data_IF_335804947551
#
_entry.id   IF_335804947551
#
_cell.length_a   1.000
_cell.length_b   1.000
_cell.length_c   1.000
_cell.angle_alpha   90.00
_cell.angle_beta   90.00
_cell.angle_gamma   90.00
#
_symmetry.space_group_name_H-M   'P 1'
#
loop_
_entity.id
_entity.type
_entity.pdbx_description
1 polymer ?
#
# COMPACT_ATOMS: atom_id res chain seq x y z
N UNK A 1 -16.72 0.31 -20.79
CA UNK A 1 -16.57 -0.97 -19.83
C UNK A 1 -16.08 -0.72 -18.23
N UNK A 2 -17.05 -0.12 -17.14
CA UNK A 2 -16.29 0.33 -15.72
C UNK A 2 -15.65 -0.35 -14.88
N UNK A 3 -14.16 -0.47 -14.84
CA UNK A 3 -13.34 -1.27 -14.59
C UNK A 3 -12.95 -0.82 -12.90
N UNK A 4 -13.86 0.12 -12.39
CA UNK A 4 -14.08 -0.01 -10.80
C UNK A 4 -14.64 -0.15 -10.59
N UNK A 5 -14.56 -0.53 -8.95
CA UNK A 5 -15.33 -1.23 -8.14
C UNK A 5 -15.78 -0.31 -6.64
N UNK A 6 -16.91 0.12 -6.65
CA UNK A 6 -17.05 1.14 -5.47
C UNK A 6 -17.14 0.31 -4.19
N UNK A 7 -16.44 0.31 -3.22
CA UNK A 7 -16.50 -0.22 -2.07
C UNK A 7 -17.02 0.38 -0.95
N UNK A 8 -18.25 0.54 -0.83
CA UNK A 8 -18.96 1.51 0.33
C UNK A 8 -18.76 1.64 1.56
N UNK A 9 -18.18 2.88 2.42
CA UNK A 9 -18.26 2.94 3.89
C UNK A 9 -18.78 2.18 5.13
N UNK A 10 -20.28 2.01 4.18
CA UNK A 10 -21.68 2.14 5.43
C UNK A 10 -23.10 1.24 4.97
N UNK A 11 -22.84 0.13 4.88
CA UNK A 11 -23.94 -0.43 4.92
C UNK A 11 -24.23 -1.57 6.15
N UNK A 12 -24.87 -0.86 6.86
CA UNK A 12 -25.76 -2.24 8.27
C UNK A 12 -26.55 -3.14 7.80
N UNK A 13 -26.00 -3.78 7.09
CA UNK A 13 -25.90 -5.19 6.63
C UNK A 13 -24.66 -6.02 7.89
N UNK A 14 -25.45 -7.00 8.78
CA UNK A 14 -24.23 -7.51 9.17
C UNK A 14 -23.41 -7.93 7.87
N UNK A 15 -22.75 -7.25 7.82
CA UNK A 15 -21.53 -7.90 6.93
C UNK A 15 -20.62 -9.28 7.78
N UNK A 16 -21.04 -10.17 6.79
CA UNK A 16 -20.31 -11.33 6.85
C UNK A 16 -18.53 -10.67 7.07
N UNK A 17 -18.16 -10.73 8.19
CA UNK A 17 -16.63 -10.48 8.30
C UNK A 17 -16.01 -11.84 8.23
N UNK A 18 -14.60 -11.76 7.13
CA UNK A 18 -14.04 -12.64 6.95
C UNK A 18 -12.81 -12.75 7.69
N UNK A 19 -12.79 -14.02 8.11
CA UNK A 19 -11.34 -14.80 8.89
C UNK A 19 -10.60 -14.42 7.49
N UNK A 20 -9.09 -14.20 8.08
CA UNK A 20 -7.65 -14.35 7.28
C UNK A 20 -7.22 -15.06 7.06
N UNK A 21 -7.53 -16.64 7.39
CA UNK A 21 -7.42 -17.62 7.21
C UNK A 21 -7.84 -18.42 6.07
N UNK A 22 -9.20 -17.68 6.28
CA UNK A 22 -9.91 -18.30 4.88
C UNK A 22 -9.60 -17.77 3.58
N UNK A 23 -8.77 -16.81 3.68
CA UNK A 23 -8.24 -16.02 2.36
C UNK A 23 -7.03 -17.41 2.08
N UNK A 24 -7.17 -17.08 0.78
CA UNK A 24 -5.47 -17.87 0.12
C UNK A 24 -4.87 -16.77 -0.11
N UNK A 25 -3.87 -16.74 0.84
CA UNK A 25 -3.07 -15.72 1.64
C UNK A 25 -1.31 -17.07 1.95
N UNK A 26 -0.11 -15.87 1.40
CA UNK A 26 0.82 -16.36 1.86
C UNK A 26 0.91 -16.61 3.21
N UNK A 27 1.28 -17.81 3.62
CA UNK A 27 1.53 -18.10 4.96
C UNK A 27 2.85 -17.70 5.70
N UNK A 28 3.30 -16.37 5.01
CA UNK A 28 4.58 -15.61 5.59
C UNK A 28 3.21 -14.24 6.40
N UNK A 29 2.67 -13.76 4.97
CA UNK A 29 1.74 -12.67 5.69
C UNK A 29 0.46 -13.28 6.55
N UNK A 30 0.21 -14.21 6.61
CA UNK A 30 -0.92 -14.79 7.43
C UNK A 30 -0.14 -14.78 8.89
N UNK A 31 0.79 -15.30 8.90
CA UNK A 31 1.84 -14.47 10.26
C UNK A 31 2.08 -13.92 10.94
N UNK A 32 2.09 -12.73 9.80
CA UNK A 32 2.61 -10.88 10.08
C UNK A 32 1.09 -10.46 10.70
N UNK A 33 0.32 -10.56 10.07
CA UNK A 33 -1.24 -10.64 10.09
C UNK A 33 -1.46 -10.80 11.80
N UNK A 34 -1.29 -11.96 12.09
CA UNK A 34 -1.26 -12.61 13.14
C UNK A 34 -0.65 -12.08 14.56
N UNK A 35 0.95 -11.64 14.28
CA UNK A 35 1.27 -11.13 15.11
C UNK A 35 0.77 -9.64 15.52
N UNK A 36 -0.04 -8.89 14.41
CA UNK A 36 -0.57 -7.83 14.86
C UNK A 36 -2.22 -7.66 15.62
N UNK A 37 -2.39 -9.14 16.18
CA UNK A 37 -3.62 -9.47 16.01
C UNK A 37 -5.01 -9.57 15.49
N UNK A 38 -4.77 -8.93 14.44
CA UNK A 38 -5.65 -9.14 13.44
C UNK A 38 -6.26 -11.27 13.36
N UNK A 39 -7.52 -11.16 13.88
CA UNK A 39 -8.73 -12.56 13.84
C UNK A 39 -9.55 -12.25 12.70
N UNK A 40 -9.71 -11.49 12.48
CA UNK A 40 -10.93 -11.02 11.70
C UNK A 40 -11.10 -9.86 10.92
N UNK A 41 -11.39 -9.78 10.06
CA UNK A 41 -11.35 -8.55 9.00
C UNK A 41 -12.01 -7.72 8.68
N UNK A 42 -11.33 -6.42 8.92
CA UNK A 42 -12.50 -5.43 9.19
C UNK A 42 -13.46 -4.99 8.39
N UNK A 43 -14.91 -4.60 8.15
CA UNK A 43 -15.45 -4.43 6.87
C UNK A 43 -15.00 -3.69 5.81
N UNK A 44 -13.99 -2.81 5.96
CA UNK A 44 -13.30 -2.41 4.41
C UNK A 44 -12.36 -3.17 4.09
N UNK A 45 -11.59 -4.41 5.11
CA UNK A 45 -10.48 -5.37 4.36
C UNK A 45 -11.51 -6.76 3.94
N UNK A 46 -12.21 -6.37 4.76
CA UNK A 46 -13.42 -7.55 3.80
C UNK A 46 -14.22 -7.58 2.84
N UNK A 47 -14.48 -6.45 2.41
CA UNK A 47 -14.66 -5.87 0.76
C UNK A 47 -13.77 -5.58 0.12
N UNK A 48 -12.77 -5.47 0.46
CA UNK A 48 -11.55 -4.82 -0.87
C UNK A 48 -10.40 -5.62 -1.20
N UNK A 49 -10.02 -6.32 0.00
CA UNK A 49 -8.98 -7.28 -0.22
C UNK A 49 -9.15 -8.79 -1.50
N UNK A 50 -10.32 -9.60 -1.19
CA UNK A 50 -10.95 -10.30 -2.33
C UNK A 50 -10.69 -9.74 -3.53
N UNK A 51 -11.57 -8.57 -3.98
CA UNK A 51 -11.69 -7.82 -4.82
C UNK A 51 -10.22 -6.96 -5.75
N UNK A 52 -9.11 -6.71 -4.72
CA UNK A 52 -7.59 -6.69 -5.42
C UNK A 52 -7.12 -7.45 -5.47
N UNK A 53 -7.28 -8.92 -4.59
CA UNK A 53 -6.95 -9.86 -5.21
C UNK A 53 -7.28 -10.72 -6.69
N UNK A 54 -8.29 -10.40 -6.84
CA UNK A 54 -9.04 -10.58 -8.59
C UNK A 54 -8.44 -9.94 -9.57
N UNK A 55 -7.42 -8.61 -8.82
CA UNK A 55 -6.80 -7.91 -9.98
C UNK A 55 -7.94 -7.07 -10.73
N UNK A 56 -9.01 -6.38 -9.68
CA UNK A 56 -10.18 -5.45 -10.00
C UNK A 56 -9.26 -4.06 -9.70
N UNK A 57 -9.75 -3.13 -10.14
CA UNK A 57 -8.92 -1.38 -9.75
C UNK A 57 -10.17 -0.86 -8.62
N UNK A 58 -9.75 -0.61 -7.29
CA UNK A 58 -10.62 -0.67 -5.95
C UNK A 58 -11.03 1.15 -6.11
N UNK A 59 -11.94 1.27 -5.41
CA UNK A 59 -12.34 3.01 -5.28
C UNK A 59 -12.60 2.65 -3.97
N UNK A 60 -12.15 2.43 -2.32
CA UNK A 60 -12.11 2.15 -1.35
C UNK A 60 -12.47 3.89 -0.18
N UNK A 61 -13.51 3.93 0.46
CA UNK A 61 -14.08 4.96 1.28
C UNK A 61 -14.03 4.34 2.50
N UNK A 62 -12.98 4.86 3.84
CA UNK A 62 -13.46 4.10 5.01
C UNK A 62 -12.53 5.48 5.71
N UNK A 63 -13.14 5.03 7.37
CA UNK A 63 -13.18 6.27 7.93
C UNK A 63 -11.38 5.94 8.62
N UNK A 64 -10.74 7.21 9.08
CA UNK A 64 -9.03 6.66 8.94
C UNK A 64 -9.10 5.68 10.67
N UNK A 65 -8.53 4.88 10.91
CA UNK A 65 -8.14 3.73 11.82
C UNK A 65 -9.03 2.33 11.67
N UNK A 66 -10.07 2.35 10.61
CA UNK A 66 -10.11 0.90 10.33
C UNK A 66 -10.00 -0.22 9.39
N UNK A 67 -8.43 0.51 9.59
CA UNK A 67 -7.65 -0.53 8.91
C UNK A 67 -7.39 -0.68 7.15
N UNK A 68 -7.53 0.22 6.98
CA UNK A 68 -7.42 0.85 5.64
C UNK A 68 -5.90 0.05 4.47
N UNK A 69 -4.69 0.60 5.33
CA UNK A 69 -3.46 0.24 5.64
C UNK A 69 -4.01 -1.51 4.91
N UNK A 70 -4.07 -2.51 5.69
CA UNK A 70 -4.30 -3.42 5.42
C UNK A 70 -4.81 -4.12 4.63
N UNK A 71 -5.79 -3.23 4.29
CA UNK A 71 -6.98 -3.78 2.96
C UNK A 71 -6.32 -3.47 1.83
N UNK A 72 -5.72 -2.66 1.33
CA UNK A 72 -4.50 -2.84 0.34
C UNK A 72 -3.05 -3.21 0.29
N UNK A 73 -2.81 -3.38 1.44
CA UNK A 73 -1.37 -3.64 1.72
C UNK A 73 -0.91 -5.13 1.76
N UNK A 74 -2.13 -6.19 2.31
CA UNK A 74 -2.14 -7.31 2.51
C UNK A 74 -1.90 -7.71 0.45
N UNK A 75 -3.05 -7.69 -0.58
CA UNK A 75 -3.29 -7.88 -1.46
C UNK A 75 -1.47 -7.18 -2.28
N UNK A 76 -1.43 -6.27 -1.94
CA UNK A 76 0.00 -5.67 -2.67
C UNK A 76 0.93 -6.91 -2.15
N UNK A 77 1.15 -7.29 -0.74
CA UNK A 77 2.32 -8.30 -0.48
C UNK A 77 2.19 -9.72 -1.21
N UNK A 78 0.62 -9.93 -1.47
CA UNK A 78 0.28 -11.49 -1.85
C UNK A 78 0.96 -11.66 -3.76
N UNK A 79 1.05 -10.37 -4.17
CA UNK A 79 1.40 -9.73 -5.79
C UNK A 79 3.00 -9.37 -5.85
N UNK A 80 3.67 -9.26 -4.34
CA UNK A 80 5.18 -8.62 -4.74
C UNK A 80 5.81 -9.72 -5.03
N UNK A 81 6.86 -9.73 -6.28
CA UNK A 81 7.99 -10.50 -6.11
C UNK A 81 9.58 -10.19 -5.36
N UNK A 82 9.58 -11.44 -4.03
CA UNK A 82 10.56 -11.05 -3.08
C UNK A 82 12.26 -10.88 -3.84
N UNK A 83 12.45 -12.00 -4.87
CA UNK A 83 13.27 -12.07 -5.67
C UNK A 83 13.77 -10.91 -6.59
N UNK A 84 13.08 -10.41 -7.31
CA UNK A 84 12.78 -8.72 -7.84
C UNK A 84 13.38 -7.88 -7.41
N UNK A 85 14.30 -7.25 -7.56
CA UNK A 85 14.91 -6.15 -6.63
C UNK A 85 14.96 -4.28 -7.74
N UNK A 86 13.57 -4.87 -7.93
CA UNK A 86 12.93 -3.44 -8.56
C UNK A 86 11.76 -2.86 -7.73
N UNK A 87 11.11 -1.42 -7.92
CA UNK A 87 10.04 -1.33 -7.80
C UNK A 87 8.82 -1.95 -8.22
N UNK A 88 7.70 -2.14 -7.31
CA UNK A 88 6.73 -2.91 -7.93
C UNK A 88 5.32 -2.57 -7.69
N UNK A 89 5.35 -1.60 -6.70
CA UNK A 89 4.57 -0.79 -6.17
C UNK A 89 4.67 0.49 -5.71
N UNK A 90 3.55 1.54 -6.06
CA UNK A 90 3.90 2.82 -5.89
C UNK A 90 2.56 3.46 -5.00
N UNK A 91 2.68 3.80 -3.79
CA UNK A 91 2.06 4.64 -2.87
C UNK A 91 2.22 5.39 -2.35
N UNK A 92 1.29 6.63 -2.84
CA UNK A 92 1.38 8.12 -2.57
C UNK A 92 0.79 8.05 -1.33
N UNK A 93 1.00 9.09 -0.41
CA UNK A 93 0.68 10.01 0.76
C UNK A 93 0.73 11.07 0.56
N UNK A 94 -0.40 12.37 1.50
CA UNK A 94 -0.01 14.04 1.10
C UNK A 94 0.53 14.03 2.40
N UNK A 95 1.40 13.33 3.31
CA UNK A 95 2.27 13.87 4.39
C UNK A 95 3.15 12.89 4.47
N UNK A 96 4.55 13.28 4.82
CA UNK A 96 5.38 12.54 5.16
C UNK A 96 5.22 11.65 6.40
N UNK A 97 4.08 12.16 7.55
CA UNK A 97 4.04 11.42 8.73
C UNK A 97 2.94 10.41 8.42
N UNK A 98 1.76 10.27 7.36
CA UNK A 98 1.26 9.45 6.86
C UNK A 98 1.80 8.34 5.94
N UNK A 99 3.24 9.09 5.01
CA UNK A 99 3.82 8.02 4.42
C UNK A 99 4.53 7.37 5.49
N UNK A 100 5.59 7.77 6.53
CA UNK A 100 6.12 6.62 7.67
C UNK A 100 5.14 5.59 8.28
N UNK A 101 4.18 6.22 8.70
CA UNK A 101 3.03 5.52 9.28
C UNK A 101 2.64 4.05 8.25
N UNK A 102 2.19 4.46 6.95
CA UNK A 102 1.78 3.14 6.02
C UNK A 102 3.18 2.63 5.50
N UNK A 103 4.16 2.83 5.89
CA UNK A 103 5.74 2.13 5.72
C UNK A 103 5.58 0.95 6.59
N UNK A 104 5.66 1.29 8.07
CA UNK A 104 5.57 0.86 8.82
C UNK A 104 4.78 -0.27 9.50
N UNK A 105 3.14 -0.43 9.38
CA UNK A 105 2.18 -0.99 8.83
C UNK A 105 2.34 -2.16 7.96
N UNK A 106 3.09 -1.72 6.88
CA UNK A 106 3.42 -2.51 5.67
C UNK A 106 4.40 -3.53 6.23
N UNK A 107 5.62 -3.01 6.22
CA UNK A 107 7.02 -3.50 7.33
C UNK A 107 6.44 -4.80 8.22
N UNK A 108 4.95 -4.25 9.26
CA UNK A 108 5.06 -5.35 9.97
C UNK A 108 3.98 -6.49 9.39
N UNK A 109 3.15 -5.99 8.47
CA UNK A 109 2.57 -7.22 7.39
C UNK A 109 3.64 -7.99 7.01
N UNK A 110 4.80 -7.70 6.23
CA UNK A 110 5.83 -8.08 5.79
C UNK A 110 7.21 -8.53 6.73
N UNK A 111 6.41 -8.78 7.83
CA UNK A 111 7.57 -9.43 8.55
C UNK A 111 8.19 -10.57 8.39
N UNK A 112 7.85 -11.43 7.97
CA UNK A 112 8.28 -13.07 7.75
C UNK A 112 8.64 -13.13 6.01
N UNK A 113 8.20 -12.01 5.05
CA UNK A 113 8.89 -11.90 3.88
C UNK A 113 10.06 -11.46 3.51
N UNK A 114 10.82 -12.52 4.05
CA UNK A 114 12.24 -12.27 3.30
C UNK A 114 12.68 -11.78 2.12
N UNK A 115 13.13 -10.61 1.56
CA UNK A 115 13.65 -9.79 0.78
C UNK A 115 12.52 -8.37 0.08
N UNK A 116 11.60 -8.72 1.17
CA UNK A 116 10.64 -7.63 0.77
C UNK A 116 11.11 -6.21 1.15
N UNK A 117 11.50 -5.08 0.86
CA UNK A 117 11.93 -3.67 1.51
C UNK A 117 11.18 -2.80 1.09
N UNK A 118 10.62 -2.50 2.10
CA UNK A 118 9.56 -1.08 1.87
C UNK A 118 10.38 0.04 2.76
N UNK A 119 10.27 1.25 1.68
CA UNK A 119 11.03 2.60 1.65
C UNK A 119 9.99 3.87 1.47
N UNK A 120 9.66 4.65 2.74
CA UNK A 120 9.33 6.23 2.46
C UNK A 120 10.04 7.07 1.93
N UNK A 121 9.32 7.81 1.38
CA UNK A 121 10.50 8.52 0.52
C UNK A 121 9.69 9.67 0.46
N UNK A 122 10.19 11.48 1.12
CA UNK A 122 9.22 12.83 1.62
C UNK A 122 10.26 13.25 1.58
N UNK A 123 9.56 14.84 1.92
CA UNK A 123 10.59 15.91 1.43
C UNK A 123 11.09 16.31 2.72
N UNK A 124 12.17 17.16 2.77
CA UNK A 124 12.34 17.90 4.25
C UNK A 124 13.93 16.76 4.57
N UNK A 125 14.18 15.71 4.06
CA UNK A 125 15.18 14.49 4.22
C UNK A 125 16.05 14.84 3.02
N UNK A 126 17.80 14.26 3.00
CA UNK A 126 18.63 14.92 1.87
C UNK A 126 18.00 13.53 1.22
N UNK A 127 18.19 13.80 -0.10
CA UNK A 127 17.72 12.80 -1.36
C UNK A 127 18.57 11.85 -0.79
N UNK A 128 19.98 12.00 -1.08
CA UNK A 128 20.87 11.27 -1.03
C UNK A 128 20.86 9.97 -0.27
N UNK A 129 20.27 10.49 0.89
CA UNK A 129 20.37 8.58 1.76
C UNK A 129 18.72 7.94 0.74
N UNK A 130 17.84 8.49 0.51
CA UNK A 130 16.84 8.27 -0.10
C UNK A 130 17.60 7.26 -1.65
N UNK A 131 18.19 7.77 -2.04
CA UNK A 131 18.57 7.27 -3.34
C UNK A 131 19.85 6.07 -3.10
N UNK A 132 20.36 6.35 -2.09
CA UNK A 132 21.49 5.18 -1.32
C UNK A 132 20.89 3.64 -0.77
N UNK A 133 19.40 4.15 -0.33
CA UNK A 133 18.58 3.24 -0.02
C UNK A 133 17.76 2.23 -1.21
N UNK A 134 17.39 3.38 -2.16
CA UNK A 134 16.77 2.90 -3.30
C UNK A 134 17.91 2.27 -4.07
N UNK A 135 19.45 1.72 -3.96
CA UNK A 135 20.00 1.54 -4.97
C UNK A 135 20.27 -0.06 -4.35
N UNK A 136 19.69 -0.04 -2.97
CA UNK A 136 19.49 -1.44 -2.72
C UNK A 136 18.58 -2.62 -3.03
N UNK A 137 18.04 -1.99 -4.03
CA UNK A 137 16.51 -2.64 -4.60
C UNK A 137 15.60 -2.60 -3.42
N UNK A 138 13.98 -2.13 -3.96
CA UNK A 138 13.15 -1.42 -3.20
C UNK A 138 12.00 -1.94 -3.83
N UNK A 139 11.00 -2.92 -3.30
CA UNK A 139 10.23 -3.24 -4.21
C UNK A 139 8.52 -2.56 -4.03
N UNK A 140 8.56 -1.53 -2.46
CA UNK A 140 7.26 -0.74 -2.25
C UNK A 140 8.17 0.19 -1.62
N UNK A 141 7.32 1.15 -2.05
CA UNK A 141 7.67 2.91 -2.25
C UNK A 141 6.77 3.86 -1.54
N UNK A 142 6.34 4.09 -0.88
CA UNK A 142 5.76 4.86 0.46
C UNK A 142 5.86 6.78 -0.01
N UNK A 143 5.45 7.49 -0.77
CA UNK A 143 6.24 8.89 -1.14
C UNK A 143 4.71 9.91 -1.17
N UNK A 144 5.58 11.12 -0.59
CA UNK A 144 4.48 12.44 -0.72
C UNK A 144 4.94 12.46 -2.62
N UNK A 145 3.99 13.33 -2.78
CA UNK A 145 3.68 13.16 -4.22
C UNK A 145 5.05 14.13 -5.19
N UNK A 146 5.35 15.61 -4.23
CA UNK A 146 6.69 16.28 -4.90
C UNK A 146 7.98 15.33 -4.74
N UNK A 147 8.04 14.40 -3.82
CA UNK A 147 9.50 13.70 -3.33
C UNK A 147 9.47 12.65 -4.59
N UNK A 148 8.54 11.84 -4.77
CA UNK A 148 8.29 11.09 -5.42
C UNK A 148 8.47 11.36 -7.52
N UNK A 149 7.67 12.52 -7.59
CA UNK A 149 8.15 12.93 -8.79
C UNK A 149 9.52 13.81 -8.80
N UNK A 150 10.39 13.94 -7.78
CA UNK A 150 11.44 14.36 -8.03
C UNK A 150 12.01 12.98 -8.15
N UNK A 151 12.49 12.04 -7.75
CA UNK A 151 12.80 10.70 -7.83
C UNK A 151 12.61 10.12 -9.44
N UNK A 152 11.65 10.35 -10.03
CA UNK A 152 10.99 9.60 -11.04
C UNK A 152 11.70 10.72 -12.35
N UNK A 153 11.72 12.04 -12.13
CA UNK A 153 12.22 13.15 -12.88
C UNK A 153 13.68 12.88 -13.00
N UNK A 154 14.37 12.27 -11.64
CA UNK A 154 15.73 11.56 -11.37
C UNK A 154 16.17 10.45 -12.24
N UNK A 155 15.38 9.63 -12.11
CA UNK A 155 15.34 8.35 -13.01
C UNK A 155 16.05 7.39 -12.00
N UNK A 156 15.85 7.90 -10.40
CA UNK A 156 16.17 6.84 -9.10
C UNK A 156 15.27 6.21 -9.21
N UNK A 157 14.18 6.14 -8.94
CA UNK A 157 13.32 5.13 -8.93
C UNK A 157 12.59 5.38 -10.93
N UNK A 158 12.61 4.12 -10.86
CA UNK A 158 12.02 3.25 -12.11
C UNK A 158 10.96 2.76 -12.56
N UNK A 159 9.96 3.29 -13.18
CA UNK A 159 8.63 2.54 -13.19
C UNK A 159 8.45 1.21 -13.77
N UNK A 160 9.17 0.91 -14.56
CA UNK A 160 9.58 0.19 -15.41
C UNK A 160 8.49 -1.47 -15.46
N UNK A 161 8.87 -1.63 -13.62
CA UNK A 161 8.48 -3.07 -13.42
C UNK A 161 7.19 -2.83 -12.18
N UNK A 162 6.50 -1.36 -12.27
CA UNK A 162 5.52 -1.06 -11.29
C UNK A 162 4.38 -1.93 -11.97
N UNK A 163 3.75 -2.35 -11.29
CA UNK A 163 2.24 -3.30 -11.45
C UNK A 163 0.98 -2.61 -10.83
N UNK A 164 1.40 -1.77 -9.66
CA UNK A 164 0.45 -1.66 -8.15
C UNK A 164 0.40 0.07 -8.08
N UNK A 165 0.01 0.40 -8.25
CA UNK A 165 -0.34 2.56 -7.72
C UNK A 165 -1.38 2.26 -6.72
N UNK A 166 -1.06 2.81 -5.59
CA UNK A 166 -2.12 3.44 -4.74
C UNK A 166 -1.97 4.88 -4.28
N UNK A 167 -3.48 5.61 -4.49
CA UNK A 167 -3.29 6.55 -3.68
C UNK A 167 -4.39 6.88 -2.42
N UNK A 168 -3.51 6.69 -1.34
CA UNK A 168 -4.04 7.20 0.15
C UNK A 168 -4.38 8.05 0.39
N UNK A 169 -5.28 8.60 1.02
CA UNK A 169 -6.40 9.63 1.36
C UNK A 169 -5.96 10.46 0.23
N UNK A 170 -6.77 10.05 -1.16
CA UNK A 170 -6.53 10.56 -2.40
C UNK A 170 -7.37 12.12 -2.75
N UNK A 171 -8.67 12.53 -1.76
CA UNK A 171 -9.30 13.73 -1.29
C UNK A 171 -8.26 14.41 -0.72
N UNK A 172 -7.86 14.06 0.60
CA UNK A 172 -6.68 15.47 1.26
C UNK A 172 -5.53 15.64 -0.11
N UNK A 173 -4.63 15.14 -0.75
CA UNK A 173 -4.01 14.77 -2.17
C UNK A 173 -4.55 16.48 -2.92
N UNK A 174 -5.91 15.69 -3.56
CA UNK A 174 -6.80 16.40 -3.87
C UNK A 174 -6.99 18.26 -3.98
N UNK A 175 -7.48 18.17 -2.48
CA UNK A 175 -7.47 19.57 -1.56
C UNK A 175 -6.23 20.41 -1.52
N UNK A 176 -4.96 19.70 -1.21
CA UNK A 176 -3.65 20.46 -1.45
C UNK A 176 -3.42 20.43 -2.52
N UNK A 177 -3.82 20.64 -3.88
CA UNK A 177 -3.67 21.15 -5.18
C UNK A 177 -2.59 20.01 -5.80
N UNK A 178 -2.68 18.82 -5.33
CA UNK A 178 -1.84 17.97 -5.91
C UNK A 178 -2.63 17.00 -7.42
N UNK A 179 -3.52 17.92 -7.83
CA UNK A 179 -4.22 17.65 -9.05
C UNK A 179 -3.04 17.36 -10.66
N UNK A 180 -2.13 18.51 -11.04
CA UNK A 180 -1.38 18.20 -11.83
C UNK A 180 -0.18 17.68 -11.94
N UNK A 181 0.10 17.12 -10.98
CA UNK A 181 1.41 16.03 -10.84
C UNK A 181 0.86 14.72 -10.74
#
# INVERSE_FOLDING_TARGET
TDRWEKVPATGRKRMNTIRFDELDLNPQILRGIADMGFEEATPIQSQAIPVVLSGVDVIGQAQTGTGKTAAFGIPILQKVDPSLRKTQVLILSPTRELAIQVADEIRKLAKYMHGVKVLPVYGGQDISRQIKALKGGVQIIIGTPGRLLDHLRRKTIRPDFVHTIVLDEADEMLNMGFRED
#
